data_IF_584140492488
#
_entry.id   IF_584140492488
#
_cell.length_a   1.000
_cell.length_b   1.000
_cell.length_c   1.000
_cell.angle_alpha   90.00
_cell.angle_beta   90.00
_cell.angle_gamma   90.00
#
_symmetry.space_group_name_H-M   'P 1'
#
loop_
_entity.id
_entity.type
_entity.pdbx_description
1 polymer ?
#
# COMPACT_ATOMS: atom_id res chain seq x y z
N UNK A 1 -6.50 26.03 22.51
CA UNK A 1 -5.12 25.17 23.09
C UNK A 1 -5.96 24.67 24.60
N UNK A 2 -6.24 23.04 23.81
CA UNK A 2 -6.55 21.60 24.32
C UNK A 2 -4.88 20.99 24.52
N UNK A 3 -4.09 20.93 25.66
CA UNK A 3 -3.72 20.23 26.31
C UNK A 3 -2.98 18.49 25.16
N UNK A 4 -2.07 18.70 25.28
CA UNK A 4 -1.22 17.67 25.46
C UNK A 4 -1.89 16.37 26.56
N UNK A 5 -1.73 15.50 26.05
CA UNK A 5 -2.09 14.12 27.29
C UNK A 5 -0.36 12.90 26.62
N UNK A 6 0.20 12.89 27.59
CA UNK A 6 1.25 11.97 27.33
C UNK A 6 0.57 10.73 27.56
N UNK A 7 1.50 9.50 26.39
CA UNK A 7 1.68 8.24 26.30
C UNK A 7 1.69 7.44 27.90
N UNK A 8 1.88 6.23 28.10
CA UNK A 8 1.89 5.91 28.95
C UNK A 8 3.18 4.50 29.22
N UNK A 9 3.91 4.95 29.99
CA UNK A 9 5.51 3.86 29.96
C UNK A 9 4.72 2.43 30.09
N UNK A 10 5.92 1.62 28.74
CA UNK A 10 5.59 0.09 28.81
C UNK A 10 6.45 -0.47 29.51
N UNK A 11 5.81 -1.13 30.50
CA UNK A 11 7.15 -2.29 31.67
C UNK A 11 7.40 -3.30 31.06
N UNK A 12 8.81 -3.92 30.52
CA UNK A 12 9.20 -5.13 29.82
C UNK A 12 8.77 -5.73 31.16
N UNK A 13 8.18 -7.03 30.95
CA UNK A 13 8.47 -8.36 31.33
C UNK A 13 7.90 -9.36 30.87
N UNK A 14 9.73 -9.76 30.58
CA UNK A 14 9.75 -11.68 29.75
C UNK A 14 9.52 -12.59 30.74
N UNK A 15 8.31 -13.58 29.73
CA UNK A 15 8.49 -15.08 30.05
C UNK A 15 8.04 -15.77 28.99
N UNK A 16 9.04 -16.57 28.44
CA UNK A 16 8.32 -18.01 27.86
C UNK A 16 7.66 -18.73 28.11
N UNK A 17 6.96 -18.85 27.20
CA UNK A 17 6.88 -20.84 27.00
C UNK A 17 5.68 -21.20 25.86
N UNK A 18 6.70 -21.85 25.81
CA UNK A 18 6.27 -22.44 23.93
C UNK A 18 5.11 -23.28 23.92
N UNK A 19 4.44 -22.98 22.70
CA UNK A 19 3.25 -23.99 22.15
C UNK A 19 3.56 -24.03 20.61
N UNK A 20 3.35 -25.31 20.27
CA UNK A 20 3.70 -25.62 19.05
C UNK A 20 2.37 -25.56 18.75
N UNK A 21 2.51 -24.84 17.32
CA UNK A 21 0.73 -24.73 16.34
C UNK A 21 1.34 -24.90 15.02
N UNK A 22 1.88 -25.86 14.62
CA UNK A 22 1.24 -26.14 12.92
C UNK A 22 0.94 -25.64 11.99
N UNK A 23 1.27 -24.66 11.66
CA UNK A 23 0.28 -24.20 10.48
C UNK A 23 1.26 -24.18 9.05
N UNK A 24 1.43 -24.43 7.94
CA UNK A 24 1.96 -24.99 6.83
C UNK A 24 2.81 -23.47 6.64
N UNK A 25 4.20 -23.56 7.20
CA UNK A 25 4.79 -22.08 6.95
C UNK A 25 5.02 -22.91 5.47
N UNK A 26 4.59 -22.49 4.20
CA UNK A 26 5.44 -22.03 3.04
C UNK A 26 6.38 -21.87 3.07
N UNK A 27 7.17 -22.54 2.79
CA UNK A 27 8.62 -22.32 2.40
C UNK A 27 9.51 -21.46 1.31
N UNK A 28 10.32 -20.57 1.97
CA UNK A 28 10.52 -19.67 0.81
C UNK A 28 11.08 -20.01 -0.73
N UNK A 29 11.43 -21.29 -0.87
CA UNK A 29 11.89 -22.11 -2.01
C UNK A 29 10.64 -22.39 -2.88
N UNK A 30 9.51 -22.40 -2.47
CA UNK A 30 8.30 -22.62 -3.12
C UNK A 30 7.96 -21.53 -4.05
N UNK A 31 7.73 -20.39 -3.52
CA UNK A 31 7.21 -19.24 -3.98
C UNK A 31 8.41 -18.64 -4.80
N UNK A 32 9.89 -19.15 -4.47
CA UNK A 32 10.68 -18.92 -5.95
C UNK A 32 10.12 -19.42 -7.28
N UNK A 33 9.63 -18.21 -8.12
CA UNK A 33 9.31 -18.90 -9.88
C UNK A 33 8.02 -19.33 -10.24
N UNK A 34 7.27 -19.28 -9.09
CA UNK A 34 6.00 -19.64 -9.46
C UNK A 34 5.31 -18.29 -10.10
N UNK A 35 5.08 -18.65 -11.38
CA UNK A 35 4.52 -18.09 -12.31
C UNK A 35 3.21 -16.80 -11.79
N UNK A 36 2.96 -16.03 -11.51
CA UNK A 36 1.96 -15.14 -11.34
C UNK A 36 0.27 -15.68 -12.07
N UNK A 37 0.37 -16.28 -13.10
CA UNK A 37 -0.85 -16.84 -13.42
C UNK A 37 -1.54 -18.55 -13.11
N UNK A 38 -0.33 -18.95 -12.47
CA UNK A 38 -1.30 -20.09 -11.75
C UNK A 38 -1.22 -19.94 -10.07
N UNK A 39 -1.22 -18.88 -9.80
CA UNK A 39 -1.48 -18.51 -8.45
C UNK A 39 -2.89 -18.22 -7.98
N UNK A 40 -4.32 -18.75 -7.09
CA UNK A 40 -5.13 -18.53 -7.01
C UNK A 40 -5.96 -18.40 -5.95
N UNK A 41 -4.61 -18.37 -4.84
CA UNK A 41 -5.82 -17.73 -3.35
C UNK A 41 -5.11 -16.62 -3.32
N UNK A 42 -5.56 -15.72 -2.25
CA UNK A 42 -5.15 -14.47 -1.79
C UNK A 42 -3.35 -14.47 -0.70
N UNK A 43 -3.68 -15.95 -0.42
CA UNK A 43 -2.42 -15.85 0.70
C UNK A 43 -0.97 -16.32 -1.00
N UNK A 44 -1.65 -17.03 -1.71
CA UNK A 44 -0.20 -17.26 -2.77
C UNK A 44 -0.07 -15.79 -3.48
N UNK A 45 -0.88 -15.00 -3.35
CA UNK A 45 -0.98 -13.70 -3.79
C UNK A 45 0.28 -12.53 -3.14
N UNK A 46 0.03 -12.55 -2.37
CA UNK A 46 0.26 -12.34 -1.04
C UNK A 46 2.13 -12.39 -0.94
N UNK A 47 2.19 -13.87 -0.29
CA UNK A 47 3.50 -14.27 -0.60
C UNK A 47 3.95 -13.86 -2.26
N UNK A 48 3.93 -13.94 -3.20
CA UNK A 48 4.28 -13.59 -4.17
C UNK A 48 4.69 -12.30 -4.17
N UNK A 49 3.92 -11.09 -3.77
CA UNK A 49 3.74 -10.06 -3.81
C UNK A 49 5.09 -9.44 -2.58
N UNK A 50 4.84 -10.20 -1.94
CA UNK A 50 6.12 -9.85 -0.33
C UNK A 50 7.59 -10.24 -1.33
N UNK A 51 7.54 -11.70 -1.89
CA UNK A 51 8.79 -11.62 -2.02
C UNK A 51 9.76 -10.86 -3.42
N UNK A 52 9.03 -10.67 -4.26
CA UNK A 52 9.05 -10.03 -5.39
C UNK A 52 8.90 -8.59 -5.19
N UNK A 53 8.27 -7.75 -4.22
CA UNK A 53 8.76 -6.39 -3.71
C UNK A 53 10.34 -6.12 -2.98
N UNK A 54 10.06 -7.25 -2.15
CA UNK A 54 11.64 -7.15 -1.43
C UNK A 54 12.71 -7.56 -1.90
N UNK A 55 12.58 -8.43 -3.55
CA UNK A 55 13.79 -8.41 -4.44
C UNK A 55 14.02 -7.20 -4.84
N UNK A 56 12.79 -6.63 -5.90
CA UNK A 56 12.95 -5.42 -6.71
C UNK A 56 13.21 -4.23 -6.25
N UNK A 57 13.39 -3.95 -4.62
CA UNK A 57 13.47 -2.71 -3.78
C UNK A 57 14.49 -3.50 -2.86
N UNK A 58 15.31 -4.29 -3.05
CA UNK A 58 16.36 -4.70 -2.28
C UNK A 58 17.11 -3.89 -2.13
N UNK A 59 17.72 -2.65 -3.11
CA UNK A 59 18.13 -1.62 -3.11
C UNK A 59 17.94 -0.52 -2.52
N UNK A 60 16.95 -1.03 -1.35
CA UNK A 60 16.34 0.76 -1.13
C UNK A 60 16.31 -0.02 0.74
N UNK A 61 16.96 -0.69 0.89
CA UNK A 61 16.89 -1.02 2.35
C UNK A 61 15.53 -1.17 2.78
N UNK A 62 14.49 -1.96 2.15
CA UNK A 62 13.55 -1.36 2.47
C UNK A 62 12.96 -2.95 2.21
N UNK A 63 11.90 -3.77 3.48
CA UNK A 63 10.75 -4.78 3.42
C UNK A 63 9.45 -4.81 3.18
N UNK A 64 8.56 -5.38 2.22
CA UNK A 64 7.63 -5.03 2.82
C UNK A 64 6.78 -6.99 3.56
N UNK A 65 6.15 -6.65 4.52
CA UNK A 65 5.68 -7.31 5.64
C UNK A 65 4.67 -7.39 6.12
N UNK A 66 4.00 -8.82 5.99
CA UNK A 66 2.37 -9.10 6.61
C UNK A 66 2.04 -8.83 8.48
N UNK A 67 1.20 -7.67 8.52
CA UNK A 67 1.25 -7.53 9.77
C UNK A 67 0.02 -8.00 9.94
N UNK A 68 -0.65 -7.94 11.57
CA UNK A 68 -2.10 -8.55 11.72
C UNK A 68 -3.21 -7.53 12.03
N UNK A 69 -2.46 -6.71 12.70
CA UNK A 69 -3.74 -5.46 12.72
C UNK A 69 -3.34 -4.29 11.69
N UNK A 70 -2.81 -3.01 12.54
CA UNK A 70 -2.83 -2.01 11.79
C UNK A 70 -1.76 -1.79 10.85
N UNK A 71 -1.69 -1.42 9.69
CA UNK A 71 -0.82 -0.86 8.60
C UNK A 71 -0.01 0.34 9.26
N UNK A 72 1.45 -0.07 9.59
CA UNK A 72 2.20 0.99 9.50
C UNK A 72 3.44 0.99 8.98
N UNK A 73 4.08 2.27 8.31
CA UNK A 73 5.74 1.93 7.85
C UNK A 73 6.48 2.47 9.20
N UNK A 74 7.74 1.54 9.08
CA UNK A 74 8.69 1.44 10.05
C UNK A 74 9.93 1.97 9.36
N UNK A 75 10.30 3.28 9.72
CA UNK A 75 11.72 4.10 9.18
C UNK A 75 12.70 2.89 9.36
N UNK A 76 14.20 2.67 8.41
CA UNK A 76 14.94 2.13 8.87
C UNK A 76 16.01 2.78 10.07
N UNK A 77 16.72 1.69 10.95
CA UNK A 77 17.56 1.70 11.71
C UNK A 77 18.55 1.20 11.55
N UNK A 78 19.81 1.31 12.78
CA UNK A 78 21.45 0.90 12.48
C UNK A 78 21.58 -0.53 12.08
N UNK A 79 20.27 -1.37 12.81
CA UNK A 79 19.98 -2.87 12.53
C UNK A 79 18.83 -3.32 11.54
N UNK A 80 17.79 -2.81 11.75
CA UNK A 80 16.92 -3.16 10.67
C UNK A 80 16.48 -2.42 9.34
N UNK A 81 16.11 -2.95 8.18
CA UNK A 81 15.36 -2.01 6.89
C UNK A 81 14.27 -2.04 7.78
N UNK A 82 13.90 -1.07 6.99
CA UNK A 82 12.44 0.06 7.03
C UNK A 82 11.31 -0.83 6.66
N UNK A 83 10.36 -1.26 7.33
CA UNK A 83 9.35 -1.81 6.99
C UNK A 83 8.23 -1.10 6.57
N UNK A 84 7.54 -1.54 5.25
CA UNK A 84 6.23 -1.45 5.08
C UNK A 84 5.31 -2.46 5.21
N UNK A 85 4.49 -2.42 6.82
CA UNK A 85 3.84 -3.32 7.24
C UNK A 85 1.83 -3.01 6.69
N UNK A 86 1.60 -4.20 5.92
CA UNK A 86 0.37 -4.42 5.86
C UNK A 86 -0.57 -4.93 6.54
N UNK A 87 -2.22 -4.22 6.50
CA UNK A 87 -3.12 -5.08 7.56
C UNK A 87 -3.54 -6.53 6.77
N UNK A 88 -3.66 -7.18 8.05
CA UNK A 88 -4.73 -8.66 7.50
C UNK A 88 -4.48 -9.27 6.55
N UNK A 89 -3.35 -8.99 5.42
CA UNK A 89 -2.85 -10.36 4.67
C UNK A 89 -3.76 -9.84 3.32
N UNK A 90 -4.19 -9.08 2.74
CA UNK A 90 -5.15 -8.78 2.45
C UNK A 90 -3.98 -7.61 1.22
N UNK A 91 -4.17 -8.23 -0.09
CA UNK A 91 -3.09 -7.98 -1.17
C UNK A 91 -3.49 -6.43 -1.99
N UNK A 92 -5.18 -5.90 -1.77
CA UNK A 92 -4.98 -4.30 -2.02
C UNK A 92 -4.87 -3.89 -0.34
N UNK A 93 -4.49 -3.75 0.75
CA UNK A 93 -3.72 -3.53 1.62
C UNK A 93 -2.43 -3.31 1.55
N UNK A 94 -1.54 -4.45 0.89
CA UNK A 94 0.02 -4.72 0.52
C UNK A 94 -0.10 -3.36 -0.37
N UNK A 95 -0.95 -3.28 -1.82
CA UNK A 95 -0.80 -2.09 -2.83
C UNK A 95 -0.97 -0.95 -1.95
N UNK A 96 -1.90 -0.73 -1.62
CA UNK A 96 -1.87 0.32 -1.03
C UNK A 96 -1.09 1.00 0.29
N UNK A 97 -0.07 0.26 1.09
CA UNK A 97 0.87 0.94 1.89
C UNK A 97 2.24 0.99 0.74
N UNK A 98 2.41 0.41 -0.10
CA UNK A 98 3.07 0.48 -1.55
C UNK A 98 3.02 1.50 -2.01
N UNK A 99 1.92 1.94 -2.56
CA UNK A 99 1.76 3.52 -2.94
C UNK A 99 1.48 4.41 -2.22
N UNK A 100 1.40 4.43 -0.81
CA UNK A 100 2.12 5.43 0.17
C UNK A 100 3.78 5.63 0.25
N UNK A 101 4.56 4.34 0.22
CA UNK A 101 5.65 4.41 -0.15
C UNK A 101 6.37 5.12 -1.13
N UNK A 102 6.09 4.66 -1.95
CA UNK A 102 6.57 4.68 -3.38
C UNK A 102 6.30 6.71 -3.61
N UNK A 103 5.39 7.19 -3.00
CA UNK A 103 5.45 8.57 -3.27
C UNK A 103 6.42 9.25 -2.18
N UNK A 104 6.61 8.79 -1.03
CA UNK A 104 7.04 9.60 0.33
C UNK A 104 8.35 10.11 -0.87
N UNK A 105 9.10 10.85 -0.42
CA UNK A 105 10.52 11.23 -0.52
C UNK A 105 11.44 10.87 0.49
N UNK A 106 12.94 11.04 0.16
CA UNK A 106 13.49 10.39 0.97
C UNK A 106 13.35 10.81 3.10
N UNK A 107 13.01 12.18 3.30
CA UNK A 107 13.18 12.94 3.87
C UNK A 107 11.72 12.29 4.54
N UNK A 108 10.61 11.86 4.47
CA UNK A 108 9.52 10.98 4.58
C UNK A 108 9.37 9.80 4.86
N UNK A 109 10.71 9.25 4.50
CA UNK A 109 10.72 7.56 4.56
C UNK A 109 11.48 7.74 5.78
N UNK A 110 12.05 8.83 6.41
CA UNK A 110 13.06 8.67 7.80
C UNK A 110 12.23 8.85 8.80
N UNK A 111 10.40 8.84 8.73
CA UNK A 111 9.56 9.19 9.89
C UNK A 111 8.80 8.00 9.49
N UNK A 112 8.27 7.98 10.87
CA UNK A 112 7.04 6.68 11.66
C UNK A 112 6.36 7.61 10.53
N UNK A 113 5.55 6.05 9.54
CA UNK A 113 4.33 6.17 8.80
C UNK A 113 4.35 7.41 7.58
N UNK A 114 5.77 7.78 7.62
CA UNK A 114 6.33 8.59 6.68
C UNK A 114 5.37 10.03 6.71
N UNK A 115 5.76 10.63 8.19
CA UNK A 115 4.88 11.55 8.51
C UNK A 115 3.51 11.88 7.89
N UNK A 116 2.48 11.05 7.58
CA UNK A 116 1.63 10.96 8.01
C UNK A 116 0.67 11.08 9.31
N UNK A 117 -0.22 11.86 9.67
CA UNK A 117 -1.14 11.84 10.60
C UNK A 117 -1.73 10.47 10.46
N UNK A 118 -2.66 10.24 11.21
CA UNK A 118 -3.63 9.23 11.65
C UNK A 118 -4.61 10.00 11.67
N UNK A 119 -6.08 9.75 11.10
CA UNK A 119 -7.16 10.53 11.19
C UNK A 119 -7.74 9.55 11.45
N UNK A 120 -9.00 9.30 12.91
CA UNK A 120 -9.30 8.22 13.16
C UNK A 120 -10.97 8.63 12.52
N UNK A 121 -11.56 7.31 12.32
CA UNK A 121 -13.12 7.12 11.94
C UNK A 121 -13.72 8.44 12.49
N UNK A 122 -14.80 8.32 12.18
CA UNK A 122 -16.40 9.44 11.98
C UNK A 122 -15.56 10.91 11.57
N UNK A 123 -15.30 11.13 11.03
CA UNK A 123 -14.60 12.43 10.46
C UNK A 123 -15.41 13.11 9.43
N UNK A 124 -16.03 14.61 10.32
CA UNK A 124 -16.38 15.91 9.23
C UNK A 124 -16.20 15.61 8.03
N UNK A 125 -17.35 16.34 7.05
CA UNK A 125 -16.97 16.75 5.96
C UNK A 125 -15.52 17.41 5.67
N UNK A 126 -15.24 18.72 6.33
CA UNK A 126 -14.41 19.14 6.25
C UNK A 126 -13.01 18.39 6.41
N UNK A 127 -13.28 17.19 7.16
CA UNK A 127 -11.78 16.67 7.72
C UNK A 127 -11.65 15.46 6.51
N UNK A 128 -12.97 15.07 5.67
CA UNK A 128 -12.90 13.95 4.75
C UNK A 128 -12.37 14.65 3.59
N UNK A 129 -12.54 16.18 3.10
CA UNK A 129 -12.62 16.70 1.86
C UNK A 129 -10.52 16.74 2.07
N UNK A 130 -10.09 16.82 3.41
CA UNK A 130 -8.37 17.42 3.62
C UNK A 130 -8.23 15.98 3.36
N UNK A 131 -8.33 14.50 4.04
CA UNK A 131 -7.85 13.52 3.74
C UNK A 131 -8.17 13.18 2.35
N UNK A 132 -9.00 13.10 1.40
CA UNK A 132 -9.34 12.74 0.07
C UNK A 132 -8.03 13.64 -0.81
N UNK A 133 -7.52 15.06 -0.73
CA UNK A 133 -6.64 15.78 -0.93
C UNK A 133 -5.40 14.86 -1.03
N UNK A 134 -4.91 14.31 0.20
CA UNK A 134 -3.90 13.94 0.35
C UNK A 134 -3.75 12.19 -0.16
N UNK A 135 -4.90 11.96 -0.25
CA UNK A 135 -5.49 10.60 -1.03
C UNK A 135 -5.61 10.28 -2.59
N UNK A 136 -5.23 11.38 -3.13
CA UNK A 136 -5.74 11.28 -4.37
C UNK A 136 -4.72 10.78 -5.56
N UNK A 137 -3.39 10.93 -4.73
CA UNK A 137 -2.38 10.27 -5.13
C UNK A 137 -1.81 9.20 -4.97
N UNK A 138 -2.22 8.65 -3.54
CA UNK A 138 -1.84 7.12 -3.48
C UNK A 138 -2.68 6.44 -4.29
N UNK A 139 -4.19 6.68 -4.09
CA UNK A 139 -5.30 5.50 -4.73
C UNK A 139 -5.09 5.96 -6.13
N UNK A 140 -4.80 6.63 -6.93
CA UNK A 140 -4.46 6.55 -8.17
C UNK A 140 -3.25 6.18 -8.52
N UNK A 141 -2.15 5.52 -7.90
CA UNK A 141 -1.08 4.83 -7.81
C UNK A 141 -1.39 3.39 -7.83
N UNK A 142 -2.28 3.37 -6.68
CA UNK A 142 -3.10 2.11 -6.16
C UNK A 142 -3.75 1.08 -7.41
N UNK A 143 -4.66 2.17 -7.75
CA UNK A 143 -5.29 1.93 -8.85
C UNK A 143 -3.92 1.13 -10.32
N UNK A 144 -3.26 2.22 -10.56
CA UNK A 144 -2.17 1.57 -11.75
C UNK A 144 -1.92 -0.06 -11.26
N UNK A 145 -1.35 0.01 -9.97
CA UNK A 145 -0.60 -1.30 -9.64
C UNK A 145 -1.65 -2.79 -9.40
N UNK A 146 -2.95 -2.14 -9.00
CA UNK A 146 -4.02 -3.23 -9.08
C UNK A 146 -4.48 -3.35 -10.40
N UNK A 147 -4.27 -2.93 -11.34
CA UNK A 147 -4.74 -2.64 -12.79
C UNK A 147 -3.29 -3.42 -13.76
N UNK A 148 -1.90 -3.44 -13.05
CA UNK A 148 -0.73 -4.13 -13.57
C UNK A 148 -0.77 -5.47 -13.45
N UNK A 149 -1.60 -5.77 -11.98
CA UNK A 149 -2.24 -7.29 -11.70
C UNK A 149 -3.03 -7.91 -11.86
N UNK A 150 -3.84 -7.23 -12.55
CA UNK A 150 -4.88 -7.37 -13.48
C UNK A 150 -6.09 -7.42 -12.48
N UNK A 151 -6.11 -6.82 -11.34
CA UNK A 151 -7.07 -6.79 -10.00
C UNK A 151 -8.15 -5.93 -9.96
N UNK A 152 -9.16 -5.91 -9.62
CA UNK A 152 -10.44 -4.74 -9.19
C UNK A 152 -9.44 -3.65 -8.39
N UNK A 153 -9.70 -2.53 -8.58
CA UNK A 153 -9.30 -1.36 -7.58
C UNK A 153 -10.92 -0.63 -7.17
N UNK A 154 -10.96 -0.39 -6.13
CA UNK A 154 -12.23 0.33 -5.42
C UNK A 154 -11.17 1.79 -4.57
N UNK A 155 -12.00 2.94 -4.94
CA UNK A 155 -11.74 4.00 -3.95
C UNK A 155 -12.29 3.51 -2.36
N UNK A 156 -11.13 3.88 -1.57
CA UNK A 156 -11.40 3.53 -0.30
C UNK A 156 -11.64 5.39 0.50
N UNK A 157 -12.86 5.52 1.05
CA UNK A 157 -13.32 6.88 1.46
C UNK A 157 -12.94 6.96 3.11
N UNK A 158 -12.69 5.32 3.68
CA UNK A 158 -12.08 5.15 5.26
C UNK A 158 -12.72 5.69 6.33
N UNK A 159 -14.07 6.18 6.09
CA UNK A 159 -14.61 6.77 6.54
C UNK A 159 -16.24 5.90 6.79
N UNK A 160 -15.94 4.99 7.83
CA UNK A 160 -17.06 3.92 8.39
C UNK A 160 -18.48 4.87 9.26
N UNK A 161 -18.08 5.89 10.36
CA UNK A 161 -19.36 6.37 10.61
C UNK A 161 -19.58 7.24 10.71
N UNK A 162 -18.46 8.57 9.50
CA UNK A 162 -18.55 9.80 9.50
C UNK A 162 -19.35 9.91 8.14
N UNK A 163 -19.42 11.52 8.03
CA UNK A 163 -19.41 12.45 6.84
C UNK A 163 -18.77 12.26 5.56
N UNK A 164 -18.70 10.73 4.51
CA UNK A 164 -17.99 10.64 3.72
C UNK A 164 -18.63 10.82 2.21
N UNK A 165 -20.06 11.34 2.47
CA UNK A 165 -20.79 11.31 0.84
C UNK A 165 -20.70 9.89 -0.13
N UNK A 166 -20.74 10.24 -1.36
CA UNK A 166 -20.37 9.21 -2.17
C UNK A 166 -19.26 9.12 -2.81
N UNK A 167 -18.17 9.85 -2.12
CA UNK A 167 -17.41 10.07 -3.07
C UNK A 167 -17.36 10.43 -4.55
N UNK A 168 -18.20 11.09 -5.15
CA UNK A 168 -18.04 10.77 -6.34
C UNK A 168 -17.15 12.04 -6.91
N UNK A 169 -16.61 13.31 -6.00
CA UNK A 169 -15.47 13.95 -6.68
C UNK A 169 -13.98 13.19 -6.37
N UNK A 170 -13.89 12.84 -5.73
CA UNK A 170 -12.72 11.62 -5.15
C UNK A 170 -12.43 10.97 -6.31
N UNK A 171 -13.45 10.50 -6.21
CA UNK A 171 -13.00 9.55 -7.33
C UNK A 171 -13.07 9.82 -8.92
N UNK A 172 -13.52 11.27 -8.89
CA UNK A 172 -12.93 11.96 -10.63
C UNK A 172 -11.58 12.14 -10.35
N UNK A 173 -11.25 12.99 -8.91
CA UNK A 173 -9.98 13.01 -8.69
C UNK A 173 -8.93 12.48 -9.22
N UNK A 174 -9.24 11.19 -8.80
CA UNK A 174 -8.55 10.01 -8.74
C UNK A 174 -8.37 9.24 -10.52
N UNK A 175 -9.30 9.82 -10.90
CA UNK A 175 -9.35 9.16 -12.09
C UNK A 175 -8.47 10.33 -12.85
N UNK A 176 -8.72 12.04 -12.72
CA UNK A 176 -7.81 12.80 -13.06
C UNK A 176 -6.70 12.63 -13.08
N UNK A 177 -6.06 12.85 -11.67
CA UNK A 177 -4.83 11.86 -11.72
C UNK A 177 -4.41 10.76 -12.06
N UNK A 178 -4.63 9.71 -12.47
CA UNK A 178 -4.67 8.91 -13.75
C UNK A 178 -4.11 9.37 -14.94
N UNK A 179 -5.18 10.02 -15.84
CA UNK A 179 -4.71 10.82 -16.86
C UNK A 179 -3.86 11.69 -17.06
N UNK A 180 -3.49 12.46 -16.01
CA UNK A 180 -2.52 13.30 -15.66
C UNK A 180 -0.96 12.55 -15.40
N UNK A 181 -0.88 11.85 -15.24
CA UNK A 181 0.03 10.81 -15.05
C UNK A 181 0.52 9.93 -16.59
N UNK A 182 -0.54 9.70 -17.36
CA UNK A 182 -0.22 9.28 -18.66
C UNK A 182 -0.24 10.49 -19.87
N UNK A 183 -0.31 11.52 -19.49
CA UNK A 183 -0.23 12.74 -20.66
C UNK A 183 0.86 13.61 -20.06
N UNK A 184 1.75 13.19 -18.61
CA UNK A 184 3.16 13.91 -18.28
C UNK A 184 2.75 15.08 -17.74
N UNK A 185 1.26 15.49 -17.46
CA UNK A 185 0.94 17.26 -16.88
C UNK A 185 1.91 16.65 -15.22
N UNK A 186 1.39 15.20 -14.93
CA UNK A 186 1.91 14.76 -13.34
C UNK A 186 2.62 13.66 -13.62
N UNK A 187 4.57 14.19 -13.18
CA UNK A 187 5.74 13.44 -13.17
C UNK A 187 4.77 11.93 -12.06
N UNK A 188 5.01 11.03 -12.74
CA UNK A 188 4.81 9.85 -11.87
C UNK A 188 6.25 9.14 -11.21
N UNK A 189 5.79 9.07 -9.71
CA UNK A 189 6.73 8.87 -8.51
C UNK A 189 7.83 7.87 -9.02
N UNK A 190 9.33 7.93 -9.53
CA UNK A 190 9.96 6.41 -10.01
C UNK A 190 10.04 5.29 -9.49
N UNK A 191 9.59 5.40 -8.20
CA UNK A 191 9.45 3.91 -7.55
C UNK A 191 8.27 3.12 -7.72
N UNK A 192 7.30 4.20 -8.27
CA UNK A 192 5.83 3.46 -8.49
C UNK A 192 5.79 3.27 -9.95
N UNK A 193 6.45 4.03 -10.80
CA UNK A 193 7.29 3.67 -12.12
C UNK A 193 8.04 2.12 -12.28
N UNK A 194 8.93 1.73 -11.65
CA UNK A 194 9.78 0.92 -11.26
C UNK A 194 8.79 -0.20 -10.93
N UNK A 195 8.03 0.22 -10.05
CA UNK A 195 7.15 -1.26 -9.44
C UNK A 195 6.46 -1.50 -10.22
N UNK A 196 5.69 -0.70 -11.16
CA UNK A 196 4.43 -0.96 -12.48
C UNK A 196 5.52 -1.70 -13.21
N UNK A 197 6.36 -1.49 -13.84
CA UNK A 197 7.82 -1.95 -14.86
C UNK A 197 7.95 -3.87 -14.38
N UNK A 198 7.95 -3.92 -13.46
CA UNK A 198 8.32 -5.35 -13.07
C UNK A 198 6.89 -6.18 -13.30
N UNK A 199 5.61 -5.55 -12.39
CA UNK A 199 4.83 -6.01 -12.39
C UNK A 199 4.39 -6.76 -14.14
N UNK A 200 4.47 -5.45 -14.75
CA UNK A 200 4.07 -5.71 -16.17
C UNK A 200 4.84 -6.60 -16.54
N UNK A 201 6.44 -6.70 -16.42
CA UNK A 201 7.00 -7.99 -17.03
C UNK A 201 6.66 -9.53 -16.44
N UNK A 202 6.72 -9.22 -15.21
CA UNK A 202 6.11 -10.72 -14.48
C UNK A 202 4.92 -11.26 -14.45
N UNK A 203 3.56 -9.82 -14.84
CA UNK A 203 2.25 -10.53 -14.64
C UNK A 203 1.39 -10.57 -15.96
N UNK A 204 1.86 -9.77 -17.24
CA UNK A 204 1.22 -9.64 -18.31
C UNK A 204 2.51 -9.23 -19.53
N UNK A 205 3.36 -10.05 -19.47
CA UNK A 205 4.11 -10.62 -20.79
C UNK A 205 4.88 -8.86 -20.91
N UNK A 206 5.12 -8.36 -20.04
CA UNK A 206 5.71 -6.57 -20.63
C UNK A 206 4.66 -5.47 -21.05
N UNK A 207 3.74 -5.89 -21.21
CA UNK A 207 2.55 -4.94 -21.72
C UNK A 207 2.47 -3.69 -20.68
N UNK A 208 2.88 -3.01 -21.20
CA UNK A 208 2.34 -1.55 -20.51
C UNK A 208 0.58 -1.31 -20.06
N UNK A 209 0.91 -0.53 -18.94
CA UNK A 209 -0.34 0.08 -18.88
C UNK A 209 -0.98 0.79 -19.73
N UNK A 210 -2.01 1.03 -20.50
CA UNK A 210 -2.38 2.07 -21.57
C UNK A 210 -3.70 2.88 -21.12
N UNK A 211 -3.61 4.08 -21.19
CA UNK A 211 -4.92 4.82 -20.38
C UNK A 211 -6.29 4.36 -20.82
N UNK A 212 -6.77 4.24 -21.78
CA UNK A 212 -7.80 3.40 -22.07
C UNK A 212 -7.96 1.81 -21.11
N UNK A 213 -7.73 1.23 -19.91
CA UNK A 213 -7.67 0.17 -18.92
C UNK A 213 -8.53 1.12 -18.33
N UNK A 214 -8.49 2.06 -18.23
CA UNK A 214 -8.69 2.96 -16.67
C UNK A 214 -10.00 3.68 -17.20
N UNK A 215 -11.44 3.42 -16.67
CA UNK A 215 -12.74 3.94 -16.73
C UNK A 215 -13.44 4.95 -15.35
N UNK A 216 -14.17 5.77 -15.60
CA UNK A 216 -14.52 6.63 -14.19
C UNK A 216 -15.49 5.71 -13.40
N UNK A 217 -16.18 4.79 -14.45
CA UNK A 217 -17.12 3.59 -14.33
C UNK A 217 -17.04 2.96 -13.15
N UNK A 218 -15.56 2.70 -13.39
CA UNK A 218 -15.12 1.18 -12.95
C UNK A 218 -15.04 1.35 -11.62
N UNK A 219 -14.60 2.56 -10.92
CA UNK A 219 -14.88 3.23 -9.45
C UNK A 219 -15.79 3.22 -8.43
N UNK A 220 -17.19 3.10 -9.08
CA UNK A 220 -18.53 2.98 -8.83
C UNK A 220 -18.81 1.59 -8.37
#
# INVERSE_FOLDING_TARGET
MHLLQPQPEVTTSSLVSTHSTDLPRLIPDQVQRSSWQKLTTEVEHVDWLILHFNHWFSHHNVTLVKGDFEPEYFPATDQLPARIQFAHGFFNSALHEISHWTISGEQRRKLPDLGYWYAPDGRTAEQQALFEQVEIKPQAIEWLFATAFGRKFRVSLDNLTGEGGDGALFKDNVFNQVKRFFSGESKLPRDAAHFIYYICLCTRNGRALQLDEFKRESLD
#
